data_IF_856676023211
#
_entry.id   IF_856676023211
#
_cell.length_a   1.000
_cell.length_b   1.000
_cell.length_c   1.000
_cell.angle_alpha   90.00
_cell.angle_beta   90.00
_cell.angle_gamma   90.00
#
_symmetry.space_group_name_H-M   'P 1'
#
loop_
_entity.id
_entity.type
_entity.pdbx_description
1 polymer ?
#
# COMPACT_ATOMS: atom_id res chain seq x y z
N UNK A 1 23.84 30.33 -74.97
CA UNK A 1 23.67 28.81 -74.12
C UNK A 1 23.70 29.42 -72.86
N UNK A 2 22.85 29.45 -72.28
CA UNK A 2 22.52 29.80 -70.53
C UNK A 2 22.52 28.48 -69.49
N UNK A 3 23.40 28.12 -68.86
CA UNK A 3 23.08 26.67 -68.12
C UNK A 3 22.71 27.41 -66.97
N UNK A 4 21.79 26.67 -66.68
CA UNK A 4 20.34 26.84 -65.34
C UNK A 4 20.93 26.29 -63.75
N UNK A 5 22.25 25.39 -63.21
CA UNK A 5 22.34 24.38 -61.88
C UNK A 5 21.11 24.58 -61.01
N UNK A 6 20.12 23.76 -60.68
CA UNK A 6 19.23 23.51 -60.07
C UNK A 6 20.03 23.02 -58.59
N UNK A 7 19.97 23.58 -57.95
CA UNK A 7 20.82 22.99 -56.59
C UNK A 7 19.24 23.28 -55.74
N UNK A 8 19.29 21.17 -55.45
CA UNK A 8 18.76 20.64 -54.36
C UNK A 8 18.53 20.45 -53.00
N UNK A 9 18.34 21.66 -52.05
CA UNK A 9 17.97 21.87 -51.08
C UNK A 9 17.50 20.65 -50.54
N UNK A 10 17.97 19.47 -49.52
CA UNK A 10 17.74 18.24 -49.38
C UNK A 10 17.25 18.70 -48.03
N UNK A 11 15.60 19.12 -47.35
CA UNK A 11 15.81 19.28 -45.85
C UNK A 11 15.76 17.35 -45.12
N UNK A 12 16.94 17.71 -44.04
CA UNK A 12 16.85 16.75 -43.38
C UNK A 12 16.05 16.91 -42.13
N UNK A 13 14.94 16.31 -41.62
CA UNK A 13 14.26 15.63 -40.81
C UNK A 13 14.67 14.72 -39.63
N UNK A 14 15.08 15.61 -38.59
CA UNK A 14 15.75 14.79 -37.55
C UNK A 14 14.64 14.53 -36.64
N UNK A 15 14.24 13.27 -36.74
CA UNK A 15 13.47 12.55 -36.23
C UNK A 15 13.56 11.90 -34.56
N UNK A 16 13.23 13.34 -33.28
CA UNK A 16 13.33 13.21 -31.99
C UNK A 16 12.62 11.47 -31.80
N UNK A 17 13.17 11.01 -31.34
CA UNK A 17 12.91 9.76 -30.29
C UNK A 17 12.62 9.69 -29.49
N UNK A 18 11.37 10.57 -28.93
CA UNK A 18 11.50 10.59 -27.45
C UNK A 18 11.57 9.25 -26.62
N UNK A 19 12.15 8.49 -26.19
CA UNK A 19 12.16 7.33 -25.32
C UNK A 19 11.87 7.69 -24.47
N UNK A 20 10.74 7.57 -24.31
CA UNK A 20 10.08 7.36 -22.72
C UNK A 20 10.36 6.17 -22.05
N UNK A 21 10.79 6.01 -20.81
CA UNK A 21 10.90 5.31 -20.00
C UNK A 21 10.46 4.34 -19.45
N UNK A 22 9.82 3.65 -20.38
CA UNK A 22 8.34 2.50 -20.00
C UNK A 22 8.88 2.17 -18.07
N UNK A 23 7.84 2.88 -17.27
CA UNK A 23 8.13 2.51 -15.84
C UNK A 23 7.71 0.23 -16.25
N UNK A 24 8.65 -0.21 -15.34
CA UNK A 24 8.34 -1.72 -15.02
C UNK A 24 6.64 -2.00 -14.78
N UNK A 25 6.11 -2.75 -15.00
CA UNK A 25 4.62 -2.63 -14.75
C UNK A 25 4.63 -3.63 -13.06
N UNK A 26 4.01 -3.17 -12.01
CA UNK A 26 4.00 -4.12 -11.07
C UNK A 26 3.92 -5.84 -11.33
N UNK A 27 4.77 -6.40 -10.46
CA UNK A 27 4.84 -7.58 -10.45
C UNK A 27 3.43 -8.44 -10.28
N UNK A 28 3.34 -9.96 -10.54
CA UNK A 28 2.23 -10.40 -10.71
C UNK A 28 1.70 -10.72 -9.36
N UNK A 29 0.33 -10.49 -8.94
CA UNK A 29 0.47 -10.74 -7.19
C UNK A 29 0.22 -12.24 -7.22
N UNK A 30 0.09 -12.59 -5.65
CA UNK A 30 0.23 -13.79 -4.98
C UNK A 30 -1.00 -14.31 -4.75
N UNK A 31 -1.21 -15.36 -5.11
CA UNK A 31 -2.61 -16.31 -4.53
C UNK A 31 -2.86 -15.96 -2.67
N UNK A 32 -3.71 -15.92 -2.35
CA UNK A 32 -4.11 -15.41 -0.80
C UNK A 32 -3.77 -17.09 0.21
N UNK A 33 -3.32 -16.91 0.96
CA UNK A 33 -2.45 -17.62 1.91
C UNK A 33 -2.85 -17.38 3.41
N UNK A 34 -3.63 -16.34 3.55
CA UNK A 34 -3.08 -16.30 4.90
C UNK A 34 -4.51 -17.14 5.58
N UNK A 35 -4.04 -17.02 7.06
CA UNK A 35 -5.25 -18.04 7.38
C UNK A 35 -6.43 -17.48 7.71
N UNK A 36 -7.44 -18.45 8.29
CA UNK A 36 -8.64 -17.67 8.18
C UNK A 36 -8.83 -17.05 9.30
N UNK A 37 -8.06 -16.59 10.40
CA UNK A 37 -9.03 -15.68 11.71
C UNK A 37 -7.92 -14.03 10.91
N UNK A 38 -6.92 -14.39 9.93
CA UNK A 38 -6.18 -13.68 9.49
C UNK A 38 -7.36 -12.45 8.31
N UNK A 39 -8.30 -13.23 7.64
CA UNK A 39 -9.18 -13.01 7.04
C UNK A 39 -10.52 -12.31 7.66
N UNK A 40 -10.58 -13.05 8.39
CA UNK A 40 -12.06 -12.50 9.16
C UNK A 40 -11.65 -10.94 9.98
N UNK A 41 -10.54 -10.32 9.92
CA UNK A 41 -10.47 -9.19 10.70
C UNK A 41 -9.79 -8.12 9.32
N UNK A 42 -9.51 -8.60 8.32
CA UNK A 42 -9.07 -7.90 7.45
C UNK A 42 -9.62 -6.83 7.18
N UNK A 43 -9.44 -5.17 7.01
CA UNK A 43 -9.97 -4.18 6.68
C UNK A 43 -10.16 -3.86 5.37
N UNK A 44 -11.87 -3.77 5.33
CA UNK A 44 -12.03 -3.07 4.16
C UNK A 44 -11.15 -1.16 3.77
N UNK A 45 -10.32 -1.70 2.54
CA UNK A 45 -10.00 -0.69 1.96
C UNK A 45 -10.76 0.21 0.86
N UNK A 46 -10.30 1.25 1.08
CA UNK A 46 -10.46 2.24 0.03
C UNK A 46 -9.34 3.04 -0.20
N UNK A 47 -9.44 3.80 -1.32
CA UNK A 47 -8.23 4.48 -2.21
C UNK A 47 -8.73 6.05 -2.89
N UNK A 48 -8.58 6.87 -2.05
CA UNK A 48 -9.00 8.49 -2.60
C UNK A 48 -8.56 8.80 -3.65
N UNK A 49 -9.18 9.56 -4.25
CA UNK A 49 -9.14 10.21 -5.97
C UNK A 49 -7.51 10.87 -6.17
N UNK A 50 -6.97 10.96 -5.00
CA UNK A 50 -5.60 11.67 -5.35
C UNK A 50 -4.48 10.28 -4.77
N UNK A 51 -4.65 9.10 -4.52
CA UNK A 51 -3.82 7.57 -3.90
C UNK A 51 -3.50 7.34 -5.04
N UNK A 52 -2.61 6.46 -4.65
CA UNK A 52 -2.01 5.39 -5.67
C UNK A 52 -2.91 3.67 -5.41
N UNK A 53 -2.77 2.98 -6.26
CA UNK A 53 -3.78 1.81 -5.80
C UNK A 53 -2.19 0.60 -5.34
N UNK A 54 -2.37 -0.07 -3.88
CA UNK A 54 -1.83 -1.06 -3.79
C UNK A 54 -1.32 -1.94 -5.05
N UNK A 55 -0.15 -2.28 -4.65
CA UNK A 55 0.33 -3.23 -5.80
C UNK A 55 1.03 -4.40 -5.35
N UNK A 56 1.32 -5.94 -5.51
CA UNK A 56 2.05 -6.86 -5.04
C UNK A 56 3.71 -6.57 -4.53
N UNK A 57 4.11 -6.15 -3.61
CA UNK A 57 5.49 -5.93 -3.58
C UNK A 57 6.31 -6.64 -3.67
N UNK A 58 5.97 -8.42 -4.23
CA UNK A 58 7.00 -9.30 -4.48
C UNK A 58 5.71 -10.46 -5.29
N UNK A 59 6.34 -10.42 -6.86
CA UNK A 59 5.58 -11.43 -7.29
C UNK A 59 6.00 -12.92 -7.40
N UNK A 60 4.82 -13.50 -7.92
CA UNK A 60 4.97 -15.21 -8.00
C UNK A 60 6.53 -15.83 -8.31
N UNK A 61 7.25 -15.23 -9.23
CA UNK A 61 8.26 -15.57 -9.68
C UNK A 61 9.65 -15.01 -8.95
N UNK A 62 8.75 -14.36 -7.93
CA UNK A 62 10.05 -13.79 -6.79
C UNK A 62 10.57 -12.02 -7.32
N UNK A 63 10.16 -11.57 -8.28
CA UNK A 63 10.00 -10.37 -8.86
C UNK A 63 9.88 -9.10 -7.74
N UNK A 64 11.26 -8.22 -7.35
CA UNK A 64 10.22 -7.46 -5.88
C UNK A 64 9.84 -6.29 -7.15
N UNK A 65 8.91 -5.11 -6.73
CA UNK A 65 8.55 -4.47 -6.89
C UNK A 65 9.11 -3.33 -7.49
N UNK A 66 9.65 -2.72 -8.44
CA UNK A 66 10.69 -1.56 -8.76
C UNK A 66 10.13 -0.51 -7.92
N UNK A 67 9.09 -0.26 -7.50
CA UNK A 67 8.21 1.12 -7.02
C UNK A 67 8.45 1.91 -8.63
N UNK A 68 8.31 3.54 -8.06
CA UNK A 68 8.21 4.51 -9.13
C UNK A 68 9.10 5.42 -8.81
N UNK A 69 9.34 6.43 -9.88
CA UNK A 69 10.14 7.51 -9.45
C UNK A 69 9.18 8.70 -9.00
N UNK A 70 9.28 9.80 -8.65
CA UNK A 70 8.60 10.58 -8.05
C UNK A 70 8.82 11.65 -9.35
N UNK A 71 7.72 12.07 -10.01
CA UNK A 71 7.43 12.74 -11.06
C UNK A 71 5.59 13.06 -11.30
N UNK A 72 5.50 14.04 -12.15
CA UNK A 72 4.22 14.58 -12.91
C UNK A 72 3.19 14.15 -11.96
N UNK A 73 1.74 13.63 -12.27
CA UNK A 73 0.78 13.47 -11.56
C UNK A 73 1.01 12.97 -10.03
N UNK A 74 0.48 13.27 -8.92
CA UNK A 74 0.98 12.40 -7.23
C UNK A 74 0.45 11.62 -7.33
N UNK A 75 -0.63 10.77 -8.24
CA UNK A 75 -0.94 9.70 -8.51
C UNK A 75 -0.87 9.35 -9.85
N UNK A 76 0.22 9.60 -10.57
CA UNK A 76 0.19 8.78 -11.86
C UNK A 76 0.70 7.61 -12.06
N UNK A 77 0.54 7.08 -13.12
CA UNK A 77 1.41 5.32 -13.53
C UNK A 77 1.10 4.34 -12.29
N UNK A 78 0.16 4.88 -10.98
CA UNK A 78 -0.05 3.92 -9.54
C UNK A 78 -1.60 4.12 -9.78
N UNK A 79 -2.15 4.41 -10.46
CA UNK A 79 -3.73 4.13 -10.18
C UNK A 79 -4.41 3.59 -11.42
N UNK A 80 -3.84 2.59 -11.82
CA UNK A 80 -4.42 2.36 -12.93
C UNK A 80 -5.97 1.38 -12.59
N UNK A 81 -6.90 1.17 -13.34
CA UNK A 81 -7.99 0.07 -13.01
C UNK A 81 -7.98 -1.63 -12.53
N UNK A 82 -6.33 -1.61 -13.79
CA UNK A 82 -6.01 -3.08 -13.11
C UNK A 82 -5.16 -3.37 -12.43
N UNK A 83 -4.35 -2.05 -11.42
CA UNK A 83 -4.05 -2.61 -10.22
C UNK A 83 -4.49 -2.71 -8.93
N UNK A 84 -5.87 -2.23 -9.24
CA UNK A 84 -7.18 -3.31 -8.11
C UNK A 84 -6.98 -4.62 -8.30
N UNK A 85 -7.04 -5.03 -9.59
CA UNK A 85 -7.09 -6.89 -9.46
C UNK A 85 -5.84 -6.94 -9.65
N UNK A 86 -4.67 -6.91 -9.38
CA UNK A 86 -3.38 -7.21 -9.24
C UNK A 86 -2.36 -6.20 -8.41
N UNK A 87 -3.33 -6.79 -6.93
CA UNK A 87 -2.59 -6.31 -5.69
C UNK A 87 -2.58 -7.76 -4.90
N UNK A 88 -1.75 -7.29 -3.66
CA UNK A 88 -1.51 -8.03 -2.40
C UNK A 88 -2.40 -6.77 -1.42
N UNK A 89 -2.41 -7.65 -0.01
CA UNK A 89 -2.02 -7.39 1.23
C UNK A 89 -1.24 -8.29 2.14
N UNK A 90 -0.66 -8.06 2.95
CA UNK A 90 0.09 -8.79 3.99
C UNK A 90 0.02 -8.83 5.34
N UNK A 91 -0.31 -10.03 5.94
CA UNK A 91 -0.75 -9.64 7.34
C UNK A 91 0.53 -10.40 8.13
N UNK A 92 0.27 -10.41 9.30
CA UNK A 92 0.61 -10.63 10.67
C UNK A 92 0.40 -10.59 11.75
N UNK A 93 0.39 -11.56 12.70
CA UNK A 93 -0.63 -11.51 13.84
C UNK A 93 0.15 -12.18 15.01
N UNK A 94 0.05 -11.30 16.38
CA UNK A 94 0.17 -11.75 17.85
C UNK A 94 -0.47 -11.61 18.62
N UNK A 95 -0.83 -12.72 19.48
CA UNK A 95 -1.66 -13.10 20.33
C UNK A 95 -1.09 -13.02 21.75
N UNK A 96 -1.37 -12.63 22.85
CA UNK A 96 -1.29 -12.38 24.47
C UNK A 96 -2.15 -12.24 25.11
N UNK A 97 -2.12 -12.24 26.80
CA UNK A 97 -3.01 -11.72 27.61
C UNK A 97 -4.50 -11.55 27.10
N UNK A 98 -4.90 -12.27 26.93
CA UNK A 98 -6.23 -12.54 26.15
C UNK A 98 -6.48 -11.40 24.83
N UNK A 99 -5.79 -10.89 24.88
CA UNK A 99 -5.65 -9.61 23.33
C UNK A 99 -4.76 -10.63 21.97
N UNK A 100 -5.35 -10.48 20.71
CA UNK A 100 -4.69 -10.39 19.41
C UNK A 100 -4.38 -9.12 18.74
N UNK A 101 -3.31 -8.88 17.88
CA UNK A 101 -2.87 -7.67 17.28
C UNK A 101 -2.91 -8.21 16.27
N UNK A 102 -3.95 -7.98 14.93
CA UNK A 102 -3.51 -8.37 13.27
C UNK A 102 -3.21 -6.57 12.85
N UNK A 103 -1.75 -7.45 12.27
CA UNK A 103 -1.05 -6.04 11.66
C UNK A 103 -1.38 -6.24 10.23
N UNK A 104 -1.87 -5.36 9.22
CA UNK A 104 -2.08 -5.53 7.80
C UNK A 104 -1.30 -4.32 7.07
N UNK A 105 -0.41 -5.07 6.08
CA UNK A 105 0.86 -4.17 5.18
C UNK A 105 0.25 -3.77 4.03
N UNK A 106 -0.17 -2.74 3.49
CA UNK A 106 -0.15 -2.69 1.62
C UNK A 106 0.79 -2.04 1.51
N UNK A 107 1.68 -2.30 0.11
CA UNK A 107 2.51 -2.02 -0.41
C UNK A 107 2.30 -0.70 -1.55
N UNK A 108 2.83 0.08 -1.84
CA UNK A 108 2.93 1.16 -2.91
C UNK A 108 3.65 1.35 -3.56
N UNK A 109 3.79 2.04 -4.90
CA UNK A 109 4.87 1.72 -5.79
C UNK A 109 5.50 3.54 -5.43
N UNK A 110 4.86 4.15 -5.29
CA UNK A 110 5.39 5.68 -4.53
C UNK A 110 4.48 6.22 -4.00
N UNK A 111 4.95 7.27 -2.70
CA UNK A 111 4.50 8.02 -1.97
C UNK A 111 4.80 9.51 -2.67
N UNK A 112 4.22 10.32 -2.84
CA UNK A 112 4.42 11.80 -3.48
C UNK A 112 3.05 12.64 -3.13
N UNK A 113 3.77 13.65 -2.50
CA UNK A 113 3.35 14.80 -1.68
C UNK A 113 2.91 16.28 -2.74
N UNK A 114 3.25 16.14 -3.95
CA UNK A 114 2.88 17.14 -4.91
C UNK A 114 3.25 17.03 -6.29
N UNK A 115 3.02 17.59 -7.24
CA UNK A 115 2.93 17.90 -8.48
C UNK A 115 4.41 17.99 -9.14
N UNK A 116 4.78 17.26 -10.01
CA UNK A 116 6.27 17.51 -10.39
C UNK A 116 7.43 17.30 -9.89
N UNK A 117 8.89 17.85 -10.92
CA UNK A 117 9.72 16.77 -10.26
C UNK A 117 10.14 17.91 -8.97
N UNK A 118 11.17 17.02 -7.85
CA UNK A 118 11.16 17.65 -7.15
C UNK A 118 10.35 17.51 -5.83
N UNK A 119 9.08 16.87 -5.88
CA UNK A 119 8.26 16.31 -4.84
C UNK A 119 8.94 15.70 -3.68
N UNK A 120 8.16 16.19 -2.70
CA UNK A 120 8.43 15.55 -1.49
C UNK A 120 7.98 14.17 -1.52
N UNK A 121 8.47 13.03 -0.82
CA UNK A 121 7.77 11.76 -1.08
C UNK A 121 9.34 11.09 -1.34
N UNK A 122 8.98 9.76 -1.92
CA UNK A 122 10.14 8.54 -1.75
C UNK A 122 9.47 8.02 -2.49
N UNK A 123 10.05 6.76 -3.38
CA UNK A 123 9.74 5.84 -3.96
C UNK A 123 9.60 4.56 -3.51
N UNK A 124 8.32 3.69 -3.65
CA UNK A 124 8.05 2.81 -2.75
C UNK A 124 7.33 3.22 -1.23
N UNK A 125 5.61 2.43 -0.77
CA UNK A 125 5.54 3.11 0.49
C UNK A 125 5.36 2.07 1.03
N UNK A 126 4.89 2.27 2.28
CA UNK A 126 4.36 0.85 3.43
C UNK A 126 3.73 1.11 4.22
N UNK A 127 2.14 0.95 4.05
CA UNK A 127 1.01 1.39 5.15
C UNK A 127 0.82 0.71 5.93
N UNK A 128 0.33 0.60 7.18
CA UNK A 128 -0.50 -0.19 7.91
C UNK A 128 -1.30 0.01 9.02
N UNK A 129 -2.08 -1.33 9.07
CA UNK A 129 -3.71 -0.97 9.91
C UNK A 129 -3.51 -2.17 10.79
N UNK A 130 -3.68 -1.72 12.33
CA UNK A 130 -3.48 -2.54 13.38
C UNK A 130 -5.55 -2.90 13.81
N UNK A 131 -5.85 -3.93 13.68
CA UNK A 131 -6.97 -4.14 14.49
C UNK A 131 -6.82 -5.25 15.57
N UNK A 132 -7.16 -4.72 16.45
CA UNK A 132 -6.94 -5.19 17.84
C UNK A 132 -8.74 -5.94 18.07
N UNK A 133 -8.05 -6.86 18.91
CA UNK A 133 -9.25 -8.33 18.65
C UNK A 133 -9.28 -8.68 20.59
N UNK A 134 -10.07 -8.83 21.07
CA UNK A 134 -10.59 -9.78 22.13
C UNK A 134 -11.82 -9.98 22.01
N UNK A 135 -11.74 -11.69 22.42
CA UNK A 135 -12.57 -12.58 22.30
C UNK A 135 -12.65 -12.86 20.72
N UNK A 136 -14.03 -12.59 20.23
CA UNK A 136 -14.59 -12.24 19.00
C UNK A 136 -14.44 -11.21 17.95
N UNK A 137 -14.32 -10.19 18.62
CA UNK A 137 -14.65 -8.62 18.09
C UNK A 137 -13.00 -7.78 18.02
N UNK A 138 -13.34 -6.85 16.91
CA UNK A 138 -12.26 -5.98 16.84
C UNK A 138 -13.08 -4.77 17.82
N UNK A 139 -11.99 -4.16 18.93
CA UNK A 139 -12.18 -3.76 19.59
C UNK A 139 -11.39 -2.76 19.34
N UNK A 140 -10.70 -2.08 18.82
CA UNK A 140 -9.89 -0.72 18.32
C UNK A 140 -8.94 -0.96 16.61
N UNK A 141 -8.99 0.01 16.48
CA UNK A 141 -8.22 -0.13 15.03
C UNK A 141 -7.58 1.01 15.12
N UNK A 142 -5.79 0.78 14.24
CA UNK A 142 -5.08 1.47 14.29
C UNK A 142 -4.44 1.76 13.26
N UNK A 143 -4.79 3.13 12.53
CA UNK A 143 -3.99 2.89 10.81
C UNK A 143 -2.41 3.86 11.23
N UNK A 144 -1.81 3.40 10.46
CA UNK A 144 -0.22 4.13 10.42
C UNK A 144 -0.51 6.15 9.34
N UNK A 145 0.31 6.68 10.15
CA UNK A 145 0.61 8.26 9.31
C UNK A 145 1.57 8.35 9.55
N UNK A 146 2.91 8.31 8.98
CA UNK A 146 4.03 9.28 8.89
C UNK A 146 4.85 8.63 10.16
N UNK A 147 4.70 7.48 9.94
CA UNK A 147 5.50 6.68 11.14
C UNK A 147 4.85 6.75 12.45
N UNK A 148 3.62 7.17 12.90
CA UNK A 148 2.83 7.19 13.95
C UNK A 148 1.47 6.54 13.96
N UNK A 149 0.74 6.47 15.10
CA UNK A 149 -0.61 5.47 15.00
C UNK A 149 -1.23 6.34 15.10
N UNK A 150 -3.21 6.42 14.27
CA UNK A 150 -4.03 7.10 14.92
C UNK A 150 -4.84 6.08 15.49
N UNK A 151 -5.15 5.37 16.87
CA UNK A 151 -6.23 4.33 17.25
C UNK A 151 -6.84 4.76 17.80
N UNK A 152 -8.53 4.37 16.90
CA UNK A 152 -9.95 4.32 17.39
C UNK A 152 -10.54 2.91 18.39
N UNK A 153 -11.57 3.21 18.83
CA UNK A 153 -12.18 2.58 19.35
C UNK A 153 -13.03 1.71 18.41
N UNK A 154 -13.80 0.81 18.29
CA UNK A 154 -14.67 0.22 17.74
C UNK A 154 -16.11 1.24 17.39
N UNK A 155 -16.44 1.28 18.14
CA UNK A 155 -17.95 2.73 17.83
C UNK A 155 -17.46 3.93 17.22
N UNK A 156 -16.13 4.67 17.02
CA UNK A 156 -15.26 5.28 16.21
C UNK A 156 -15.10 5.08 14.68
N UNK A 157 -15.26 3.71 14.31
CA UNK A 157 -15.05 3.47 13.52
C UNK A 157 -16.24 3.04 12.82
N UNK A 158 -16.45 2.72 11.10
CA UNK A 158 -17.52 2.22 10.34
C UNK A 158 -16.66 0.99 10.16
N UNK A 159 -17.36 -0.31 10.10
CA UNK A 159 -17.33 -1.36 10.05
C UNK A 159 -18.18 -2.06 8.93
N UNK A 160 -17.92 -2.85 8.30
CA UNK A 160 -18.60 -3.33 7.12
C UNK A 160 -20.07 -4.48 7.82
N UNK A 161 -20.89 -4.98 7.09
CA UNK A 161 -22.44 -5.25 6.96
C UNK A 161 -22.01 -6.81 8.60
N UNK A 162 -20.76 -7.70 8.15
CA UNK A 162 -20.69 -8.72 9.50
C UNK A 162 -20.31 -8.02 10.58
N UNK A 163 -19.55 -6.68 10.59
CA UNK A 163 -19.10 -6.10 11.85
C UNK A 163 -17.44 -6.63 12.25
N UNK A 164 -17.43 -7.00 11.22
CA UNK A 164 -15.54 -7.78 11.43
C UNK A 164 -14.49 -7.16 10.81
N UNK A 165 -14.81 -6.43 9.68
CA UNK A 165 -13.79 -5.37 8.21
C UNK A 165 -14.18 -4.16 8.44
N UNK A 166 -13.02 -3.52 9.41
CA UNK A 166 -13.35 -2.29 9.54
C UNK A 166 -12.74 -1.30 8.36
N UNK A 167 -13.34 -0.18 8.38
CA UNK A 167 -13.24 0.49 7.00
C UNK A 167 -12.50 1.19 6.85
N UNK A 168 -11.41 1.36 6.49
CA UNK A 168 -10.23 2.25 6.23
C UNK A 168 -10.02 2.88 4.96
N UNK A 169 -9.04 4.24 4.80
CA UNK A 169 -8.75 4.82 3.46
C UNK A 169 -7.35 5.07 3.24
N UNK A 170 -6.56 5.35 2.43
CA UNK A 170 -5.29 5.18 2.14
C UNK A 170 -5.69 7.17 0.97
N UNK A 171 -5.09 7.63 2.21
CA UNK A 171 -5.54 9.35 1.59
C UNK A 171 -4.21 10.36 1.61
N UNK A 172 -4.48 11.12 0.65
CA UNK A 172 -3.08 12.79 0.90
C UNK A 172 -3.62 12.96 2.39
N UNK A 173 -2.25 13.39 3.07
CA UNK A 173 -2.78 13.97 4.32
C UNK A 173 -2.67 15.53 4.23
N UNK A 174 -3.33 16.32 3.30
CA UNK A 174 -2.91 17.90 3.48
C UNK A 174 -2.22 18.04 2.26
N UNK A 175 -0.95 18.81 2.59
CA UNK A 175 0.04 18.95 2.14
C UNK A 175 1.48 18.06 2.03
N UNK A 176 0.87 17.39 3.26
CA UNK A 176 2.07 16.04 3.20
C UNK A 176 1.80 14.73 1.93
N UNK A 177 2.52 13.51 2.34
CA UNK A 177 2.42 12.41 1.68
C UNK A 177 1.34 11.62 2.29
N UNK A 178 0.93 10.45 1.83
CA UNK A 178 -0.21 10.06 1.77
C UNK A 178 0.06 8.81 3.91
N UNK A 179 -1.35 8.24 3.81
CA UNK A 179 -1.35 7.51 4.82
C UNK A 179 -2.59 6.70 4.95
N UNK A 180 -2.98 6.12 6.01
CA UNK A 180 -3.90 4.94 6.59
C UNK A 180 -4.80 6.08 7.09
N UNK A 181 -6.52 6.64 6.75
CA UNK A 181 -7.16 6.94 8.10
C UNK A 181 -8.66 6.08 8.17
N UNK A 182 -9.30 6.33 9.26
CA UNK A 182 -10.35 5.61 9.64
C UNK A 182 -11.49 6.57 8.40
N UNK A 183 -12.08 5.68 7.72
CA UNK A 183 -13.69 6.30 7.28
C UNK A 183 -14.05 6.77 7.96
N UNK A 184 -15.34 7.80 7.59
CA UNK A 184 -15.97 8.38 8.18
C UNK A 184 -17.44 7.85 8.54
N UNK A 185 -18.17 8.03 8.86
CA UNK A 185 -19.46 6.79 8.89
C UNK A 185 -20.88 7.22 7.68
N UNK A 186 -20.73 6.26 6.91
CA UNK A 186 -21.79 6.89 5.80
C UNK A 186 -20.44 7.43 4.51
N UNK A 187 -19.43 6.89 4.49
CA UNK A 187 -18.93 7.54 2.97
C UNK A 187 -18.33 5.93 2.52
N UNK A 188 -18.37 6.70 1.09
CA UNK A 188 -18.60 5.44 -0.24
C UNK A 188 -17.24 5.38 -0.73
N UNK A 189 -16.48 4.95 -1.25
CA UNK A 189 -15.90 4.64 -1.88
C UNK A 189 -15.47 5.27 -3.11
N UNK A 190 -14.03 5.82 -3.26
CA UNK A 190 -13.71 6.72 -4.02
C UNK A 190 -12.70 6.17 -5.52
N UNK A 191 -12.34 4.79 -4.90
CA UNK A 191 -11.59 3.56 -6.08
C UNK A 191 -12.32 3.64 -7.47
N UNK A 192 -11.97 2.97 -9.07
CA UNK A 192 -12.50 3.10 -10.07
C UNK A 192 -13.58 2.13 -9.90
N UNK A 193 -13.36 1.37 -8.67
CA UNK A 193 -14.51 -0.39 -8.71
C UNK A 193 -16.12 0.41 -7.69
N UNK A 194 -16.24 1.60 -7.11
CA UNK A 194 -16.69 2.03 -6.12
C UNK A 194 -17.17 1.37 -4.94
N UNK A 195 -16.26 0.72 -4.42
CA UNK A 195 -16.29 -0.78 -3.75
C UNK A 195 -15.20 -0.85 -2.88
N UNK A 196 -15.97 -1.26 -1.31
CA UNK A 196 -14.38 -1.34 -0.37
C UNK A 196 -14.13 -2.62 -1.20
N UNK A 197 -12.62 -2.72 -0.83
CA UNK A 197 -11.74 -3.74 -1.28
C UNK A 197 -10.68 -4.69 -0.43
N UNK A 198 -10.78 -6.13 -1.11
CA UNK A 198 -10.60 -7.03 -0.20
C UNK A 198 -8.89 -7.95 -0.51
N UNK A 199 -7.83 -6.90 -1.09
CA UNK A 199 -6.94 -7.56 -1.44
C UNK A 199 -6.23 -8.89 -1.16
N UNK A 200 -5.89 -10.12 -2.16
CA UNK A 200 -5.77 -11.11 -2.05
C UNK A 200 -4.57 -11.03 -0.49
N UNK A 201 -4.97 -11.48 0.58
CA UNK A 201 -4.14 -11.67 1.82
C UNK A 201 -3.65 -12.42 1.91
N UNK A 202 -1.98 -12.25 2.02
CA UNK A 202 -0.74 -13.30 2.54
C UNK A 202 -0.63 -13.00 3.91
N UNK A 203 -0.46 -14.39 4.74
CA UNK A 203 -0.29 -14.72 5.92
C UNK A 203 1.36 -14.72 6.04
N UNK A 204 1.75 -14.24 7.42
CA UNK A 204 3.49 -14.31 7.55
C UNK A 204 3.77 -15.43 7.02
N UNK A 205 3.14 -16.78 7.45
CA UNK A 205 3.96 -17.54 7.15
C UNK A 205 3.00 -18.81 5.54
N UNK A 206 2.36 -18.00 5.03
CA UNK A 206 1.80 -18.40 3.98
C UNK A 206 2.44 -17.95 2.66
N UNK A 207 3.54 -17.46 2.92
CA UNK A 207 4.43 -17.01 1.81
C UNK A 207 4.59 -18.75 0.91
N UNK A 208 5.13 -18.62 -0.11
CA UNK A 208 6.41 -19.74 -0.91
C UNK A 208 7.59 -19.40 -0.60
N UNK A 209 8.03 -20.40 -0.82
CA UNK A 209 9.38 -20.59 -0.45
C UNK A 209 10.64 -19.70 -0.27
N UNK A 210 10.85 -18.96 -0.05
CA UNK A 210 12.24 -18.31 0.20
C UNK A 210 11.56 -16.51 -0.05
N UNK A 211 10.13 -16.75 -0.53
CA UNK A 211 9.25 -15.08 -1.19
C UNK A 211 9.68 -14.14 0.45
N UNK A 212 9.06 -14.66 1.28
CA UNK A 212 9.38 -13.72 2.35
C UNK A 212 10.75 -13.65 2.77
N UNK A 213 11.79 -14.42 2.67
CA UNK A 213 12.93 -13.71 2.77
C UNK A 213 13.43 -12.99 2.39
N UNK A 214 12.91 -12.90 0.78
CA UNK A 214 13.28 -12.32 -0.05
C UNK A 214 12.99 -10.47 0.09
N UNK A 215 11.61 -10.78 0.51
CA UNK A 215 10.98 -9.74 0.24
C UNK A 215 11.10 -8.36 1.58
N UNK A 216 10.94 -9.27 3.15
CA UNK A 216 11.90 -8.73 4.10
C UNK A 216 13.43 -8.23 4.31
N UNK A 217 14.26 -9.20 3.25
CA UNK A 217 15.03 -8.82 3.44
C UNK A 217 15.46 -7.36 1.98
N UNK A 218 14.58 -6.72 1.55
CA UNK A 218 14.97 -6.06 0.73
C UNK A 218 15.19 -4.95 1.36
N UNK A 219 15.49 -3.50 0.87
CA UNK A 219 15.70 -2.52 1.13
C UNK A 219 14.33 -1.31 0.05
N UNK A 220 13.83 -1.33 1.05
CA UNK A 220 12.93 0.26 0.16
C UNK A 220 12.99 1.48 0.55
N UNK A 221 14.07 1.67 1.30
CA UNK A 221 14.43 3.35 1.49
C UNK A 221 13.62 3.79 2.64
N UNK A 222 13.13 4.72 2.54
CA UNK A 222 12.50 5.18 3.47
C UNK A 222 10.64 4.70 4.28
N UNK A 223 10.67 3.40 3.20
CA UNK A 223 9.39 2.66 3.03
C UNK A 223 9.73 1.91 4.10
N UNK A 224 8.75 1.68 5.64
CA UNK A 224 9.17 0.40 6.40
C UNK A 224 8.35 -0.76 6.50
N UNK A 225 8.44 -1.81 5.95
CA UNK A 225 7.74 -2.71 5.56
C UNK A 225 7.32 -3.61 7.44
N UNK A 226 6.48 -3.66 8.15
CA UNK A 226 6.00 -3.38 9.47
C UNK A 226 5.97 -5.08 9.64
N UNK A 227 5.46 -5.90 9.32
CA UNK A 227 5.41 -7.34 9.31
C UNK A 227 6.74 -7.96 9.70
N UNK A 228 7.96 -7.25 9.47
CA UNK A 228 9.15 -7.90 9.40
C UNK A 228 9.95 -8.26 10.88
N UNK A 229 10.47 -9.25 11.07
CA UNK A 229 10.82 -9.69 12.24
C UNK A 229 12.00 -8.50 13.03
N UNK A 230 12.33 -7.52 12.31
CA UNK A 230 13.08 -6.50 12.87
C UNK A 230 12.53 -4.79 13.33
N UNK A 231 10.90 -5.36 12.68
CA UNK A 231 9.59 -4.26 13.00
C UNK A 231 8.78 -4.42 13.98
N UNK A 232 8.25 -5.37 13.47
CA UNK A 232 6.98 -5.98 13.87
C UNK A 232 6.77 -5.80 15.50
N UNK A 233 7.24 -6.13 16.32
CA UNK A 233 7.01 -5.18 17.98
C UNK A 233 6.60 -3.99 17.89
N UNK A 234 7.88 -3.42 17.48
CA UNK A 234 8.02 -1.93 17.46
C UNK A 234 6.72 -1.29 16.85
N UNK A 235 6.64 -2.07 15.76
CA UNK A 235 5.20 -1.38 15.14
C UNK A 235 3.77 -1.40 15.91
N UNK A 236 3.95 -2.27 16.67
CA UNK A 236 2.94 -2.98 17.41
C UNK A 236 2.58 -2.11 18.99
N UNK A 237 4.07 -2.19 19.45
CA UNK A 237 4.38 -0.89 20.14
C UNK A 237 3.33 0.68 19.85
N UNK A 238 3.78 1.01 19.05
CA UNK A 238 3.38 2.09 18.64
C UNK A 238 1.84 2.20 18.52
N UNK A 239 1.39 0.81 17.45
CA UNK A 239 -0.34 1.27 17.24
C UNK A 239 -1.03 0.46 18.74
N UNK A 240 -0.29 0.04 19.72
CA UNK A 240 -1.29 -0.36 20.98
C UNK A 240 -2.03 0.48 21.37
N UNK A 241 -3.39 0.81 22.19
CA UNK A 241 -4.47 1.06 22.33
C UNK A 241 -3.86 1.28 24.09
N UNK A 242 -4.27 2.84 24.66
CA UNK A 242 -3.81 2.93 26.09
C UNK A 242 -4.52 1.78 26.61
N UNK A 243 -4.02 1.35 27.48
CA UNK A 243 -4.85 0.19 28.76
C UNK A 243 -5.25 -0.78 28.94
N UNK A 244 -5.00 -1.78 27.32
CA UNK A 244 -4.80 -3.12 27.10
C UNK A 244 -3.74 -3.68 27.79
N UNK A 245 -3.95 -5.00 28.25
CA UNK A 245 -2.59 -5.85 28.98
C UNK A 245 -1.68 -6.16 27.74
N UNK A 246 -1.85 -6.53 26.40
CA UNK A 246 -0.92 -6.55 25.36
C UNK A 246 0.26 -6.67 25.24
N UNK A 247 1.25 -7.58 25.26
CA UNK A 247 2.61 -7.16 25.62
C UNK A 247 3.13 -7.45 23.82
N UNK A 248 3.53 -6.07 23.19
CA UNK A 248 4.13 -6.26 21.94
C UNK A 248 5.45 -7.28 21.59
N UNK A 249 6.33 -7.52 23.53
CA UNK A 249 7.30 -8.00 23.33
C UNK A 249 7.73 -9.38 23.88
N UNK A 250 6.05 -9.54 24.38
CA UNK A 250 5.66 -10.98 24.87
C UNK A 250 5.39 -12.26 23.73
#
# INVERSE_FOLDING_TARGET
MRRFTTVLLGTLAALLLVTGTASAAPPQALDWSAPWPDRIYEPAFDYDGDGCYPTPAIGRDGTLAPGLALGGDVNGQCRDLSDLDNTNAYSRVKCNNGWCAYLYALYFEKDQAALGPGSAGHRHDWEHVVVWVQGEWGRCVSTSAHGKYTTRHRDQVPWDETGKHPKVIYHKDGISTHCFRHASFGEEPENHKKQWQYPPLIGWDGYPPGLRDKLTGHDFGSAQLGIRDSSFNGELAKAKPAGIPFDPNG
#
